data_IF_802058332872
#
_entry.id   IF_802058332872
#
_cell.length_a   1.000
_cell.length_b   1.000
_cell.length_c   1.000
_cell.angle_alpha   90.00
_cell.angle_beta   90.00
_cell.angle_gamma   90.00
#
_symmetry.space_group_name_H-M   'P 1'
#
loop_
_entity.id
_entity.type
_entity.pdbx_description
1 polymer ?
#
# COMPACT_ATOMS: atom_id res chain seq x y z
N UNK A 1 56.61 -0.03 -54.27
CA UNK A 1 55.63 0.54 -53.04
C UNK A 1 53.95 0.04 -53.25
N UNK A 2 54.52 -1.16 -52.09
CA UNK A 2 52.59 -1.59 -51.90
C UNK A 2 52.16 -1.16 -50.19
N UNK A 3 50.88 -0.74 -50.49
CA UNK A 3 50.11 -0.29 -49.33
C UNK A 3 49.04 -1.06 -48.69
N UNK A 4 49.58 -1.77 -47.39
CA UNK A 4 48.75 -2.78 -46.97
C UNK A 4 47.61 -1.79 -46.01
N UNK A 5 46.30 -2.37 -46.48
CA UNK A 5 45.05 -1.66 -45.81
C UNK A 5 45.33 -3.02 -44.37
N UNK A 6 44.87 -1.95 -43.37
CA UNK A 6 44.55 -2.44 -41.94
C UNK A 6 42.95 -2.56 -41.54
N UNK A 7 42.16 -3.48 -42.17
CA UNK A 7 40.95 -3.75 -41.90
C UNK A 7 40.62 -3.75 -40.17
N UNK A 8 40.12 -3.03 -39.29
CA UNK A 8 40.20 -3.40 -38.04
C UNK A 8 38.33 -3.36 -38.18
N UNK A 9 38.26 -4.58 -37.47
CA UNK A 9 37.14 -5.11 -37.38
C UNK A 9 36.76 -5.09 -36.25
N UNK A 10 35.74 -4.36 -36.08
CA UNK A 10 35.13 -3.55 -34.50
C UNK A 10 34.23 -4.99 -34.08
N UNK A 11 34.27 -5.47 -33.27
CA UNK A 11 32.89 -7.03 -32.77
C UNK A 11 31.63 -5.89 -32.76
N UNK A 12 30.88 -6.52 -33.16
CA UNK A 12 29.26 -6.48 -32.81
C UNK A 12 28.82 -5.77 -31.56
N UNK A 13 28.75 -4.67 -30.81
CA UNK A 13 27.87 -4.78 -29.80
C UNK A 13 27.18 -5.28 -29.46
N UNK A 14 27.08 -6.15 -28.04
CA UNK A 14 26.02 -7.17 -27.45
C UNK A 14 24.95 -6.49 -27.57
N UNK A 15 24.17 -6.91 -28.26
CA UNK A 15 22.44 -6.81 -28.46
C UNK A 15 22.03 -6.93 -26.24
N UNK A 16 21.64 -5.97 -25.93
CA UNK A 16 21.49 -6.30 -24.24
C UNK A 16 20.32 -7.20 -24.40
N UNK A 17 20.21 -8.29 -23.75
CA UNK A 17 18.99 -8.92 -23.44
C UNK A 17 18.35 -8.23 -23.10
N UNK A 18 16.72 -8.32 -23.55
CA UNK A 18 15.40 -8.05 -22.79
C UNK A 18 15.56 -8.44 -21.39
N UNK A 19 15.20 -7.28 -20.65
CA UNK A 19 15.26 -7.38 -19.19
C UNK A 19 14.40 -8.20 -18.94
N UNK A 20 14.76 -9.24 -17.26
CA UNK A 20 13.62 -10.37 -17.43
C UNK A 20 12.86 -9.84 -16.62
N UNK A 21 11.53 -10.34 -16.89
CA UNK A 21 10.35 -10.41 -15.94
C UNK A 21 10.64 -10.01 -14.84
N UNK A 22 9.36 -9.12 -14.03
CA UNK A 22 9.21 -8.86 -12.91
C UNK A 22 8.21 -10.26 -12.04
N UNK A 23 8.49 -10.02 -11.20
CA UNK A 23 7.62 -11.04 -9.77
C UNK A 23 7.19 -10.42 -8.99
N UNK A 24 6.01 -11.27 -8.33
CA UNK A 24 5.40 -10.53 -7.08
C UNK A 24 6.35 -9.66 -6.56
N UNK A 25 7.77 -10.33 -5.52
CA UNK A 25 8.15 -10.13 -4.68
C UNK A 25 9.50 -8.37 -4.97
N UNK A 26 9.25 -8.28 -6.03
CA UNK A 26 10.00 -7.08 -7.00
C UNK A 26 9.13 -6.13 -6.78
N UNK A 27 8.41 -6.03 -6.58
CA UNK A 27 7.29 -5.16 -6.67
C UNK A 27 6.29 -4.82 -5.46
N UNK A 28 6.49 -5.99 -4.82
CA UNK A 28 5.55 -6.28 -3.55
C UNK A 28 6.75 -6.91 -2.48
N UNK A 29 7.19 -5.88 -1.60
CA UNK A 29 8.60 -5.98 -0.80
C UNK A 29 7.98 -5.80 0.94
N UNK A 30 7.64 -7.21 1.10
CA UNK A 30 7.44 -7.26 3.00
C UNK A 30 8.79 -7.75 3.67
N UNK A 31 8.30 -6.36 4.33
CA UNK A 31 9.92 -6.49 5.54
C UNK A 31 9.33 -7.47 6.91
N UNK A 32 10.32 -8.29 6.97
CA UNK A 32 10.21 -9.59 8.74
C UNK A 32 10.11 -8.53 9.85
N UNK A 33 8.70 -8.88 10.68
CA UNK A 33 8.66 -8.27 12.46
C UNK A 33 9.76 -7.63 12.66
N UNK A 34 10.72 -6.69 13.16
CA UNK A 34 11.95 -6.66 13.96
C UNK A 34 11.81 -7.36 15.22
N UNK A 35 12.50 -7.57 16.08
CA UNK A 35 12.19 -8.92 17.26
C UNK A 35 13.08 -8.39 18.21
N UNK A 36 14.24 -7.05 18.23
CA UNK A 36 14.61 -6.53 18.89
C UNK A 36 15.25 -5.16 18.60
N UNK A 37 15.83 -4.17 19.07
CA UNK A 37 16.08 -2.83 18.90
C UNK A 37 17.51 -2.87 17.60
N UNK A 38 18.57 -4.04 17.92
CA UNK A 38 19.82 -4.33 17.17
C UNK A 38 19.53 -4.69 15.41
N UNK A 39 18.16 -5.15 15.99
CA UNK A 39 17.17 -5.30 13.97
C UNK A 39 16.79 -4.28 13.75
N UNK A 40 16.61 -3.18 13.88
CA UNK A 40 16.21 -2.07 13.75
C UNK A 40 17.13 -1.06 12.97
N UNK A 41 18.28 -1.52 12.67
CA UNK A 41 19.11 -1.11 11.96
C UNK A 41 19.28 -1.71 10.79
N UNK A 42 18.16 -2.62 10.21
CA UNK A 42 18.38 -3.65 8.95
C UNK A 42 16.98 -2.99 8.36
N UNK A 43 15.92 -1.69 8.99
CA UNK A 43 15.05 -1.35 8.24
C UNK A 43 15.11 0.09 7.86
N UNK A 44 14.27 0.50 6.93
CA UNK A 44 13.96 1.70 6.38
C UNK A 44 13.48 2.84 7.80
N UNK A 45 13.98 3.70 8.24
CA UNK A 45 12.99 4.92 9.24
C UNK A 45 12.65 5.44 8.23
N UNK A 46 11.54 6.48 8.25
CA UNK A 46 11.15 7.45 7.13
C UNK A 46 12.01 8.52 7.41
N UNK A 47 12.19 8.54 8.33
CA UNK A 47 13.21 10.04 8.85
C UNK A 47 14.59 10.14 8.29
N UNK A 48 15.05 8.50 7.59
CA UNK A 48 16.62 8.69 6.58
C UNK A 48 16.01 8.70 4.86
N UNK A 49 14.78 8.71 5.07
CA UNK A 49 14.28 8.81 3.36
C UNK A 49 14.82 10.60 3.05
N UNK A 50 15.55 10.40 1.76
CA UNK A 50 15.69 11.55 0.94
C UNK A 50 15.61 11.92 -0.07
N UNK A 51 15.12 12.13 -0.76
CA UNK A 51 15.12 12.77 -2.57
C UNK A 51 16.42 12.56 -3.02
N UNK A 52 16.72 12.97 -4.28
CA UNK A 52 18.01 12.82 -5.34
C UNK A 52 18.94 14.32 -4.77
N UNK A 53 17.86 15.48 -4.29
CA UNK A 53 18.54 16.32 -3.48
C UNK A 53 19.01 16.54 -2.11
N UNK A 54 18.61 15.55 -1.57
CA UNK A 54 18.81 15.36 0.15
C UNK A 54 17.78 15.83 0.89
N UNK A 55 16.48 16.54 0.51
CA UNK A 55 15.09 16.81 0.91
C UNK A 55 14.94 15.83 1.64
N UNK A 56 13.77 15.29 2.77
CA UNK A 56 13.23 14.77 3.27
C UNK A 56 12.29 14.27 2.61
N UNK A 57 11.76 13.11 2.19
CA UNK A 57 10.77 12.47 1.29
C UNK A 57 8.84 12.88 2.33
N UNK A 58 9.31 12.78 3.45
CA UNK A 58 8.34 13.20 4.03
C UNK A 58 8.92 14.44 5.23
N UNK A 59 8.44 15.94 5.24
CA UNK A 59 9.00 16.85 6.12
C UNK A 59 8.26 17.03 6.94
N UNK A 60 9.08 16.34 8.35
CA UNK A 60 8.85 16.82 9.83
C UNK A 60 7.14 17.46 9.57
N UNK A 61 6.89 18.79 9.61
CA UNK A 61 5.82 19.45 9.45
C UNK A 61 4.41 19.01 9.26
N UNK A 62 4.66 18.26 7.62
CA UNK A 62 3.49 17.31 7.55
C UNK A 62 3.10 16.07 8.02
N UNK A 63 4.66 15.45 8.27
CA UNK A 63 3.84 14.90 9.22
C UNK A 63 3.56 14.71 10.51
N UNK A 64 3.64 16.15 10.75
CA UNK A 64 2.86 16.14 12.19
C UNK A 64 1.69 16.38 12.02
N UNK A 65 1.83 16.99 10.76
CA UNK A 65 -0.27 17.26 10.02
C UNK A 65 -0.65 16.27 10.06
N UNK A 66 -0.22 14.94 9.29
CA UNK A 66 -0.84 13.75 9.59
C UNK A 66 -0.90 12.97 10.97
N UNK A 67 -0.35 13.01 12.06
CA UNK A 67 -0.64 12.50 13.23
C UNK A 67 -1.46 13.67 13.83
N UNK A 68 -1.86 14.69 13.58
CA UNK A 68 -2.78 15.91 14.22
C UNK A 68 -4.25 15.71 13.23
N UNK A 69 -4.09 14.62 12.13
CA UNK A 69 -5.16 14.75 11.61
C UNK A 69 -5.63 13.10 12.31
N UNK A 70 -4.88 12.22 12.14
CA UNK A 70 -5.30 10.70 12.27
C UNK A 70 -5.73 10.99 14.08
N UNK A 71 -4.92 12.04 15.06
CA UNK A 71 -5.37 12.42 16.33
C UNK A 71 -6.61 13.32 16.59
N UNK A 72 -7.22 13.47 15.69
CA UNK A 72 -8.28 14.56 15.54
C UNK A 72 -10.00 14.18 15.47
N UNK A 73 -10.95 14.72 15.23
CA UNK A 73 -12.32 14.66 15.46
C UNK A 73 -12.59 14.22 13.59
N UNK A 74 -11.38 14.35 12.70
CA UNK A 74 -11.62 13.79 11.48
C UNK A 74 -11.48 11.77 11.56
N UNK A 75 -10.75 11.70 12.59
CA UNK A 75 -11.01 10.14 12.93
C UNK A 75 -11.89 9.72 14.07
N UNK A 76 -12.66 10.52 14.50
CA UNK A 76 -13.68 10.30 15.63
C UNK A 76 -15.02 9.73 14.79
N UNK A 77 -15.37 8.63 15.27
CA UNK A 77 -16.48 7.79 14.61
C UNK A 77 -17.56 7.88 16.26
N UNK A 78 -18.72 7.88 15.95
CA UNK A 78 -19.35 7.67 17.03
C UNK A 78 -19.97 6.01 17.04
N UNK A 79 -19.85 6.07 18.11
CA UNK A 79 -20.25 4.26 18.65
C UNK A 79 -21.78 4.09 18.98
N UNK A 80 -22.77 3.42 18.12
CA UNK A 80 -24.00 3.10 19.11
C UNK A 80 -23.92 2.44 20.28
N UNK A 81 -24.80 3.11 21.32
CA UNK A 81 -24.61 2.91 22.55
C UNK A 81 -23.75 3.37 23.14
N UNK A 82 -22.76 3.96 22.92
CA UNK A 82 -21.24 3.88 22.86
C UNK A 82 -20.68 4.99 23.45
N UNK A 83 -19.45 5.79 23.58
CA UNK A 83 -19.03 7.20 23.84
C UNK A 83 -18.07 6.51 22.19
N UNK A 84 -18.08 7.71 21.28
CA UNK A 84 -17.04 8.20 20.32
C UNK A 84 -15.90 7.22 20.46
N UNK A 85 -15.39 6.39 19.17
CA UNK A 85 -13.70 6.29 18.96
C UNK A 85 -12.80 7.04 18.28
N UNK A 86 -11.61 7.25 18.79
CA UNK A 86 -10.57 7.74 17.78
C UNK A 86 -9.65 7.21 18.10
N UNK A 87 -8.36 7.15 16.72
CA UNK A 87 -7.44 6.72 16.55
C UNK A 87 -6.63 7.26 17.60
N UNK A 88 -5.96 7.47 18.71
CA UNK A 88 -5.37 7.65 19.95
C UNK A 88 -3.13 7.65 19.49
N UNK A 89 -2.60 8.31 19.84
CA UNK A 89 -1.41 7.90 19.81
C UNK A 89 -0.40 7.71 21.06
N UNK A 90 -0.13 7.08 20.86
CA UNK A 90 1.11 6.27 22.24
C UNK A 90 2.52 6.92 22.24
N UNK A 91 2.68 6.85 23.58
CA UNK A 91 3.90 7.77 23.57
C UNK A 91 5.57 7.02 22.68
N UNK A 92 5.93 8.24 22.40
CA UNK A 92 7.05 8.06 20.92
C UNK A 92 6.38 7.66 19.77
N UNK A 93 5.65 7.62 19.34
CA UNK A 93 4.89 7.35 18.29
C UNK A 93 4.59 8.93 17.44
N UNK A 94 4.78 9.85 18.13
CA UNK A 94 4.94 11.21 17.41
C UNK A 94 6.35 11.42 16.70
N UNK A 95 7.31 10.62 17.02
CA UNK A 95 8.57 11.17 16.66
C UNK A 95 8.70 10.51 15.04
N UNK A 96 9.23 11.09 13.77
CA UNK A 96 9.25 10.82 12.96
C UNK A 96 10.44 8.95 12.55
N UNK A 97 10.85 9.38 13.14
CA UNK A 97 12.29 8.42 13.73
C UNK A 97 12.00 6.55 13.72
N UNK A 98 10.68 6.99 14.69
CA UNK A 98 10.11 5.61 15.25
C UNK A 98 9.52 4.76 14.24
N UNK A 99 9.02 5.38 12.98
CA UNK A 99 8.13 4.68 11.82
C UNK A 99 8.83 4.02 11.18
N UNK A 100 9.09 2.94 10.84
CA UNK A 100 9.84 2.15 9.86
C UNK A 100 8.54 1.77 8.76
N UNK A 101 9.33 1.59 7.66
CA UNK A 101 8.90 0.79 6.56
C UNK A 101 8.66 -0.92 6.87
N UNK A 102 7.03 -1.53 6.91
CA UNK A 102 6.85 -2.75 7.30
C UNK A 102 6.40 -3.70 5.70
N UNK A 103 6.19 -2.29 4.73
CA UNK A 103 6.43 -2.85 3.25
C UNK A 103 6.19 -1.91 2.33
N UNK A 104 6.35 -2.57 0.86
CA UNK A 104 6.73 -1.46 -0.27
C UNK A 104 5.99 -1.86 -1.37
N UNK A 105 4.63 -1.17 -1.84
CA UNK A 105 3.97 -1.64 -3.39
C UNK A 105 4.19 -0.78 -4.30
N UNK A 106 4.37 -0.94 -5.67
CA UNK A 106 4.93 -0.69 -6.49
C UNK A 106 4.20 -0.57 -7.05
N UNK A 107 3.00 0.43 -7.62
CA UNK A 107 1.97 -0.11 -8.46
C UNK A 107 2.00 0.33 -10.05
N UNK A 108 1.63 0.11 -10.75
CA UNK A 108 1.52 0.63 -12.17
C UNK A 108 0.71 1.33 -12.40
N UNK A 109 -0.57 1.64 -11.50
CA UNK A 109 -1.68 2.08 -11.59
C UNK A 109 -3.00 2.29 -10.05
N UNK A 110 -3.18 3.04 -10.03
CA UNK A 110 -4.61 3.49 -8.58
C UNK A 110 -5.67 4.10 -9.90
N UNK A 111 -6.97 3.82 -9.38
CA UNK A 111 -7.22 3.02 -8.53
C UNK A 111 -7.64 1.42 -8.78
N UNK A 112 -6.84 1.28 -9.99
CA UNK A 112 -7.16 -0.17 -10.60
C UNK A 112 -6.37 0.10 -12.25
N UNK A 113 -6.21 -1.44 -12.77
CA UNK A 113 -5.52 -0.88 -13.75
C UNK A 113 -6.79 -1.61 -14.91
N UNK A 114 -7.60 -1.87 -14.77
CA UNK A 114 -8.88 -2.94 -15.63
C UNK A 114 -9.19 -0.86 -16.65
N UNK A 115 -9.35 -1.71 -18.14
CA UNK A 115 -9.73 -0.55 -19.26
C UNK A 115 -10.92 0.37 -18.79
N UNK A 116 -11.79 0.17 -18.42
CA UNK A 116 -12.99 0.91 -17.55
C UNK A 116 -12.94 1.62 -16.42
N UNK A 117 -11.78 1.44 -15.48
CA UNK A 117 -11.42 1.87 -14.24
C UNK A 117 -10.40 3.19 -14.86
N UNK A 118 -9.51 3.17 -15.71
CA UNK A 118 -9.02 3.66 -16.24
C UNK A 118 -9.63 4.60 -17.05
N UNK A 119 -10.87 4.64 -17.76
CA UNK A 119 -11.27 5.17 -18.68
C UNK A 119 -12.06 6.63 -18.11
N UNK A 120 -12.29 5.89 -16.80
CA UNK A 120 -13.02 6.58 -15.90
C UNK A 120 -12.11 7.50 -14.65
N UNK A 121 -11.36 6.65 -14.03
CA UNK A 121 -10.74 7.73 -12.88
C UNK A 121 -9.03 8.37 -13.54
N UNK A 122 -8.86 7.61 -14.74
CA UNK A 122 -7.34 7.21 -14.80
C UNK A 122 -6.83 6.55 -14.38
N UNK A 123 -5.62 6.59 -14.54
CA UNK A 123 -3.94 5.71 -14.50
C UNK A 123 -3.33 6.83 -13.49
N UNK A 124 -2.87 6.18 -12.26
CA UNK A 124 -2.22 7.08 -11.55
C UNK A 124 -1.30 5.90 -10.79
N UNK A 125 0.24 5.54 -11.46
CA UNK A 125 1.18 4.91 -10.94
C UNK A 125 1.71 5.75 -10.10
N UNK A 126 2.24 4.47 -9.11
CA UNK A 126 2.54 4.48 -7.73
C UNK A 126 3.95 4.20 -6.88
N UNK A 127 4.64 4.28 -5.99
CA UNK A 127 5.02 3.51 -4.71
C UNK A 127 4.25 3.79 -3.42
N UNK A 128 3.84 3.33 -2.95
CA UNK A 128 3.37 2.84 -1.58
C UNK A 128 3.76 2.80 -0.37
N UNK A 129 4.68 3.54 0.41
CA UNK A 129 5.57 3.21 1.43
C UNK A 129 4.35 2.60 2.86
N UNK A 130 4.10 0.99 3.34
CA UNK A 130 3.17 0.65 4.62
C UNK A 130 4.33 1.23 5.77
N UNK A 131 3.87 1.81 6.47
CA UNK A 131 4.87 2.08 8.06
C UNK A 131 4.06 1.61 9.05
N UNK A 132 4.83 1.13 10.24
CA UNK A 132 4.36 0.98 11.63
C UNK A 132 5.52 1.85 12.47
N UNK A 133 4.53 2.04 13.40
CA UNK A 133 5.97 2.90 14.68
C UNK A 133 6.21 1.72 15.53
N UNK A 134 7.54 1.73 15.69
CA UNK A 134 8.16 0.47 16.66
C UNK A 134 8.85 1.77 17.80
N UNK A 135 8.93 1.58 18.91
CA UNK A 135 9.20 2.63 20.12
C UNK A 135 10.17 1.61 20.78
N UNK A 136 11.57 2.02 21.18
CA UNK A 136 12.41 1.07 22.17
C UNK A 136 12.05 1.70 23.58
N UNK A 137 12.36 0.43 24.42
CA UNK A 137 12.11 1.20 25.97
C UNK A 137 12.87 -0.05 26.79
N UNK A 138 13.98 0.11 27.32
CA UNK A 138 14.98 -0.57 28.19
C UNK A 138 15.37 -1.60 27.33
N UNK A 139 15.80 -1.64 26.06
CA UNK A 139 16.14 -2.23 25.06
C UNK A 139 15.09 -3.25 24.43
N UNK A 140 14.02 -2.99 25.17
CA UNK A 140 12.79 -4.25 24.09
C UNK A 140 11.87 -3.07 23.42
N UNK A 141 11.70 -3.66 22.20
CA UNK A 141 11.16 -3.18 21.17
C UNK A 141 9.56 -3.28 21.47
N UNK A 142 8.84 -2.06 21.45
CA UNK A 142 7.50 -2.39 20.93
C UNK A 142 7.00 -1.94 19.16
N UNK A 143 6.32 -2.95 18.47
CA UNK A 143 5.39 -2.74 17.32
C UNK A 143 4.14 -1.76 17.95
N UNK A 144 3.82 -1.43 17.53
CA UNK A 144 2.59 -0.27 18.10
C UNK A 144 1.58 -0.71 16.90
N UNK A 145 0.18 -1.12 17.15
CA UNK A 145 -0.84 -1.41 16.74
C UNK A 145 -1.59 -0.18 15.48
N UNK A 146 -0.97 0.71 14.96
CA UNK A 146 -0.70 1.75 14.16
C UNK A 146 -0.15 1.44 12.60
N UNK A 147 -1.05 1.88 11.89
CA UNK A 147 -0.32 1.79 10.66
C UNK A 147 -0.23 3.12 9.89
N UNK A 148 0.49 3.50 8.91
CA UNK A 148 0.33 4.73 7.69
C UNK A 148 0.70 3.80 6.33
N UNK A 149 0.02 4.52 5.26
CA UNK A 149 0.32 4.28 3.86
C UNK A 149 0.99 5.58 3.64
N UNK A 150 1.79 5.88 3.39
CA UNK A 150 2.40 7.37 2.33
C UNK A 150 2.47 6.62 0.65
N UNK A 151 1.46 7.13 -0.09
CA UNK A 151 1.45 7.19 -1.47
C UNK A 151 1.56 7.99 -1.90
N UNK A 152 3.22 7.84 -2.92
CA UNK A 152 3.77 8.43 -4.14
C UNK A 152 3.38 8.31 -5.10
N UNK A 153 2.67 9.44 -5.85
CA UNK A 153 2.03 9.53 -6.96
C UNK A 153 2.93 9.68 -7.99
N UNK A 154 3.33 9.36 -9.58
CA UNK A 154 3.85 9.78 -10.76
C UNK A 154 3.00 10.56 -11.37
N UNK A 155 2.79 11.84 -11.51
CA UNK A 155 1.63 12.62 -12.06
C UNK A 155 2.47 13.56 -13.15
N UNK A 156 2.05 13.69 -14.59
CA UNK A 156 2.41 14.78 -15.64
C UNK A 156 1.43 16.05 -15.58
N UNK A 157 0.74 15.67 -14.75
CA UNK A 157 -0.15 16.99 -14.73
C UNK A 157 -1.64 16.42 -14.38
N UNK A 158 -2.60 17.59 -14.78
CA UNK A 158 -4.38 17.45 -14.59
C UNK A 158 -4.56 16.82 -16.10
N UNK A 159 -5.58 15.66 -16.25
CA UNK A 159 -5.71 15.47 -17.85
C UNK A 159 -6.60 17.03 -18.33
N UNK A 160 -6.32 16.07 -19.42
CA UNK A 160 -7.75 17.73 -20.46
C UNK A 160 -8.87 17.27 -20.25
N UNK A 161 -9.32 16.14 -19.87
CA UNK A 161 -10.89 15.89 -19.80
C UNK A 161 -10.89 15.72 -18.00
N UNK A 162 -11.59 16.66 -17.48
CA UNK A 162 -12.00 16.56 -15.80
C UNK A 162 -13.59 16.38 -15.63
N UNK A 163 -14.01 15.10 -14.98
CA UNK A 163 -15.39 14.84 -14.68
C UNK A 163 -16.18 16.12 -14.02
N UNK A 164 -17.49 16.66 -13.92
CA UNK A 164 -18.17 17.45 -12.62
C UNK A 164 -18.84 16.74 -12.20
N UNK A 165 -18.53 16.71 -10.73
CA UNK A 165 -19.33 15.71 -9.69
C UNK A 165 -19.59 16.40 -8.79
N UNK A 166 -20.89 16.42 -8.29
CA UNK A 166 -21.49 16.74 -6.81
C UNK A 166 -20.72 16.44 -5.53
N UNK A 167 -19.89 15.55 -5.39
CA UNK A 167 -19.02 15.34 -4.42
C UNK A 167 -17.61 15.69 -5.23
N UNK A 168 -16.90 16.24 -4.26
CA UNK A 168 -15.74 16.45 -4.40
C UNK A 168 -14.84 15.38 -5.58
N UNK A 169 -14.36 15.27 -6.45
CA UNK A 169 -13.23 13.81 -6.60
C UNK A 169 -11.89 14.47 -6.86
N UNK A 170 -10.92 13.39 -6.56
CA UNK A 170 -9.84 13.69 -7.40
C UNK A 170 -9.68 14.35 -8.12
N UNK A 171 -8.67 15.50 -9.07
CA UNK A 171 -8.98 15.21 -10.32
C UNK A 171 -8.54 14.52 -11.33
N UNK A 172 -8.99 14.04 -12.35
CA UNK A 172 -8.30 13.07 -13.19
C UNK A 172 -6.96 13.80 -13.70
N UNK A 173 -5.59 12.99 -13.34
CA UNK A 173 -4.63 13.35 -13.77
C UNK A 173 -3.49 12.64 -15.16
N UNK A 174 -3.08 13.08 -15.69
CA UNK A 174 -2.46 12.25 -16.62
C UNK A 174 -0.94 11.47 -16.24
N UNK A 175 -0.58 10.50 -16.29
CA UNK A 175 0.49 9.88 -15.58
C UNK A 175 1.44 10.42 -16.08
N UNK A 176 3.09 10.12 -15.14
CA UNK A 176 4.50 10.69 -15.69
C UNK A 176 4.62 9.09 -15.97
N UNK A 177 4.60 8.20 -16.68
CA UNK A 177 4.70 6.99 -17.56
C UNK A 177 6.20 6.99 -17.91
N UNK A 178 6.48 8.27 -18.17
CA UNK A 178 8.40 7.34 -18.82
C UNK A 178 9.22 7.98 -17.18
N UNK A 179 8.97 8.69 -16.38
CA UNK A 179 9.25 8.47 -15.08
C UNK A 179 9.06 7.36 -14.38
N UNK A 180 8.11 6.98 -13.90
CA UNK A 180 7.52 5.50 -13.71
C UNK A 180 8.17 4.54 -14.14
N UNK A 181 8.11 4.36 -15.42
CA UNK A 181 9.09 2.99 -16.09
C UNK A 181 10.72 2.98 -15.27
N UNK A 182 11.28 4.20 -15.48
CA UNK A 182 12.41 4.44 -15.10
C UNK A 182 13.06 4.21 -13.24
N UNK A 183 11.86 4.26 -12.74
CA UNK A 183 11.49 3.79 -11.57
C UNK A 183 11.47 2.31 -11.35
N UNK A 184 10.57 1.57 -12.25
CA UNK A 184 10.43 0.05 -12.38
C UNK A 184 11.65 -0.85 -12.70
N UNK A 185 12.42 -0.06 -13.69
CA UNK A 185 14.07 -0.37 -13.88
C UNK A 185 14.81 -0.54 -13.17
N UNK A 186 14.96 0.70 -12.16
CA UNK A 186 15.26 -0.02 -10.97
C UNK A 186 15.49 -1.07 -10.17
N UNK A 187 13.81 -1.31 -10.28
CA UNK A 187 13.51 -2.48 -9.30
C UNK A 187 13.81 -3.74 -9.90
N UNK A 188 13.79 -3.70 -11.37
CA UNK A 188 14.38 -4.95 -12.68
C UNK A 188 16.19 -4.58 -12.33
N UNK A 189 16.66 -4.03 -11.90
CA UNK A 189 18.10 -4.50 -12.05
C UNK A 189 18.39 -4.46 -10.35
N UNK A 190 17.72 -4.76 -9.41
CA UNK A 190 17.99 -4.45 -8.38
C UNK A 190 17.67 -6.02 -7.61
N UNK A 191 16.70 -6.40 -8.84
CA UNK A 191 16.19 -8.19 -8.73
C UNK A 191 17.38 -8.72 -9.48
N UNK A 192 18.04 -8.07 -10.36
CA UNK A 192 18.75 -8.89 -11.25
C UNK A 192 20.31 -9.13 -10.41
N UNK A 193 20.46 -8.00 -9.77
CA UNK A 193 21.99 -7.94 -8.90
C UNK A 193 21.72 -8.78 -7.80
N UNK A 194 20.37 -9.36 -7.08
CA UNK A 194 19.91 -10.34 -6.04
C UNK A 194 20.29 -11.78 -6.77
N UNK A 195 19.88 -11.81 -8.29
CA UNK A 195 19.68 -13.02 -8.70
C UNK A 195 21.91 -13.50 -9.18
N UNK A 196 22.36 -12.32 -9.31
CA UNK A 196 23.63 -12.71 -9.22
C UNK A 196 24.51 -12.92 -8.07
N UNK A 197 23.76 -12.72 -7.03
CA UNK A 197 24.50 -12.60 -5.69
C UNK A 197 25.11 -11.44 -5.17
N UNK A 198 24.72 -10.34 -5.54
CA UNK A 198 25.65 -8.99 -5.82
C UNK A 198 25.42 -8.40 -4.12
N UNK A 199 24.52 -9.03 -3.16
CA UNK A 199 24.28 -8.35 -2.05
C UNK A 199 24.57 -9.32 -0.90
N UNK A 200 25.35 -10.59 -0.98
CA UNK A 200 25.71 -11.14 0.11
C UNK A 200 26.32 -12.80 -0.59
N UNK A 201 26.78 -12.83 -1.73
CA UNK A 201 27.42 -13.58 -2.35
C UNK A 201 26.75 -14.70 -2.87
N UNK A 202 25.23 -15.08 -2.17
CA UNK A 202 24.65 -16.03 -2.50
C UNK A 202 23.29 -15.39 -3.62
N UNK A 203 23.24 -16.18 -4.48
CA UNK A 203 22.21 -15.77 -5.74
C UNK A 203 20.96 -15.96 -4.72
N UNK A 204 19.46 -14.82 -5.09
CA UNK A 204 18.81 -15.10 -4.25
C UNK A 204 17.43 -14.74 -5.24
N UNK A 205 16.58 -15.42 -5.65
CA UNK A 205 15.46 -15.93 -6.50
C UNK A 205 14.48 -15.19 -5.64
N UNK A 206 13.27 -14.36 -6.34
CA UNK A 206 12.21 -13.60 -6.15
C UNK A 206 11.24 -14.11 -6.74
N UNK A 207 11.62 -15.36 -7.11
CA UNK A 207 10.24 -16.30 -7.50
C UNK A 207 9.34 -16.70 -6.78
N UNK A 208 8.01 -16.71 -6.99
CA UNK A 208 7.28 -17.70 -6.08
C UNK A 208 5.94 -16.58 -5.48
N UNK A 209 5.20 -17.19 -4.76
CA UNK A 209 4.17 -16.38 -3.81
C UNK A 209 4.91 -15.18 -2.74
N UNK A 210 3.96 -14.45 -2.91
CA UNK A 210 4.38 -13.17 -2.03
C UNK A 210 4.52 -13.85 -0.64
N UNK A 211 5.80 -13.61 0.35
CA UNK A 211 5.95 -13.80 1.68
C UNK A 211 7.11 -12.44 1.87
N UNK A 212 7.75 -12.87 3.03
CA UNK A 212 8.55 -11.76 3.67
C UNK A 212 9.86 -11.50 2.35
N UNK A 213 10.18 -10.83 1.79
CA UNK A 213 10.95 -10.47 1.07
C UNK A 213 12.28 -11.30 1.27
N UNK A 214 12.77 -12.27 -0.06
CA UNK A 214 13.72 -13.25 0.86
C UNK A 214 15.37 -12.77 0.76
N UNK A 215 15.56 -11.74 0.47
CA UNK A 215 16.71 -10.94 0.53
C UNK A 215 16.49 -10.15 2.04
N UNK A 216 15.93 -10.28 2.58
CA UNK A 216 15.65 -9.34 4.20
C UNK A 216 15.62 -11.21 5.07
N UNK A 217 15.73 -11.98 4.46
CA UNK A 217 15.75 -13.26 4.91
C UNK A 217 17.27 -13.47 5.57
N UNK A 218 18.25 -13.26 4.63
CA UNK A 218 19.36 -13.57 4.30
C UNK A 218 20.35 -12.71 5.04
N UNK A 219 20.76 -12.81 6.04
CA UNK A 219 21.81 -12.31 6.90
C UNK A 219 22.77 -10.85 6.51
N UNK A 220 23.12 -11.77 4.93
CA UNK A 220 24.24 -10.84 4.25
C UNK A 220 23.95 -10.15 3.13
N UNK A 221 22.43 -10.53 2.63
CA UNK A 221 22.05 -9.60 1.80
C UNK A 221 20.91 -8.40 2.41
N UNK A 222 20.64 -9.10 3.59
CA UNK A 222 19.43 -7.80 4.34
C UNK A 222 19.89 -5.90 4.07
N UNK A 223 21.05 -6.05 4.98
CA UNK A 223 20.87 -4.65 5.15
C UNK A 223 21.77 -4.21 3.44
N UNK A 224 22.81 -4.67 2.61
CA UNK A 224 22.93 -3.92 1.11
C UNK A 224 21.74 -3.78 0.39
N UNK A 225 20.88 -4.95 0.20
CA UNK A 225 19.35 -4.69 -0.25
C UNK A 225 18.68 -3.77 0.15
N UNK A 226 18.19 -3.15 1.53
CA UNK A 226 18.07 -2.22 2.55
C UNK A 226 18.25 -1.38 2.13
N UNK A 227 19.86 -0.81 1.72
CA UNK A 227 20.58 0.11 1.53
C UNK A 227 20.00 0.25 -0.14
N UNK A 228 20.05 -0.31 -1.06
CA UNK A 228 19.97 -0.25 -2.68
C UNK A 228 18.48 -0.12 -2.38
N UNK A 229 17.50 -0.34 -1.64
CA UNK A 229 16.21 -0.01 -1.62
C UNK A 229 15.66 1.74 -1.28
N UNK A 230 16.47 2.10 -0.80
CA UNK A 230 16.68 3.77 0.25
C UNK A 230 17.37 4.35 -1.10
N UNK A 231 18.61 3.95 -2.12
CA UNK A 231 18.87 4.49 -2.91
C UNK A 231 18.11 4.79 -3.83
N UNK A 232 17.31 3.53 -4.25
CA UNK A 232 16.09 3.84 -5.51
C UNK A 232 15.15 4.50 -4.85
N UNK A 233 14.74 4.24 -4.17
CA UNK A 233 13.49 5.69 -3.59
C UNK A 233 14.00 6.73 -3.57
N UNK A 234 15.15 7.14 -2.68
CA UNK A 234 15.77 8.52 -3.19
C UNK A 234 15.90 9.60 -4.32
N UNK A 235 16.18 7.87 -5.67
CA UNK A 235 16.58 8.60 -6.91
C UNK A 235 14.93 9.13 -7.46
N UNK A 236 13.86 8.39 -7.19
CA UNK A 236 13.13 8.43 -7.83
C UNK A 236 11.75 8.99 -7.08
N UNK A 237 11.92 9.55 -5.88
CA UNK A 237 10.50 9.84 -4.78
C UNK A 237 11.20 11.25 -4.67
N UNK A 238 9.92 11.96 -4.33
CA UNK A 238 10.65 13.28 -3.61
C UNK A 238 8.60 13.60 -2.95
N UNK A 239 9.22 14.65 -2.05
CA UNK A 239 8.01 15.14 -1.24
C UNK A 239 6.45 15.86 -2.06
N UNK A 240 7.10 16.42 -3.40
CA UNK A 240 6.06 16.62 -4.08
C UNK A 240 4.82 15.10 -4.89
N UNK A 241 5.58 14.69 -4.79
CA UNK A 241 4.99 12.95 -5.04
C UNK A 241 4.23 12.73 -4.26
N UNK A 242 4.29 13.00 -2.89
CA UNK A 242 3.66 12.29 -2.08
C UNK A 242 2.50 12.87 -1.91
N UNK A 243 0.94 12.47 -2.59
CA UNK A 243 -0.28 13.34 -2.87
C UNK A 243 -0.88 12.43 -2.07
N UNK A 244 -1.56 11.15 -1.56
CA UNK A 244 -1.98 10.70 -0.46
C UNK A 244 -1.29 9.78 1.15
N UNK A 245 -1.69 9.95 2.09
CA UNK A 245 -1.77 9.03 3.29
C UNK A 245 -3.30 8.70 3.79
N UNK A 246 -2.97 7.42 4.69
CA UNK A 246 -3.76 7.06 5.29
C UNK A 246 -3.10 6.70 6.68
N UNK A 247 -4.32 6.56 7.49
CA UNK A 247 -3.76 5.94 9.00
C UNK A 247 -4.76 4.93 9.63
N UNK A 248 -4.49 4.18 10.21
CA UNK A 248 -4.79 2.72 10.48
C UNK A 248 -4.71 3.07 11.73
N UNK A 249 -5.64 2.31 12.76
CA UNK A 249 -5.23 2.51 14.50
C UNK A 249 -6.23 1.96 15.53
N UNK A 250 -5.69 1.76 16.67
CA UNK A 250 -7.16 1.92 17.44
C UNK A 250 -6.72 3.20 18.41
N UNK A 251 -7.81 3.05 19.51
CA UNK A 251 -7.93 4.15 20.55
C UNK A 251 -6.19 3.86 21.50
N UNK A 252 -6.09 4.56 22.68
CA UNK A 252 -4.80 4.85 22.99
C UNK A 252 -4.80 3.49 24.22
N UNK A 253 -6.04 3.27 24.67
CA UNK A 253 -6.32 2.63 25.76
C UNK A 253 -7.36 1.52 25.33
N UNK A 254 -6.92 1.13 24.85
CA UNK A 254 -8.25 0.19 24.21
C UNK A 254 -7.63 -0.89 22.70
N UNK A 255 -7.95 -2.45 23.51
CA UNK A 255 -7.57 -3.05 21.93
C UNK A 255 -8.39 -2.84 20.24
N UNK A 256 -10.15 -2.79 20.28
CA UNK A 256 -11.06 -1.90 19.61
C UNK A 256 -11.29 -0.52 19.53
N UNK A 257 -12.19 -0.03 19.16
CA UNK A 257 -11.97 -0.19 17.34
C UNK A 257 -10.86 -0.20 16.70
N UNK A 258 -10.64 -1.02 15.49
CA UNK A 258 -9.92 -0.56 14.26
C UNK A 258 -10.53 0.68 13.64
N UNK A 259 -9.48 1.92 13.18
CA UNK A 259 -10.38 3.12 12.68
C UNK A 259 -9.11 3.39 12.08
N UNK A 260 -10.05 3.38 10.35
CA UNK A 260 -9.24 4.04 9.28
C UNK A 260 -9.49 5.66 9.10
N UNK A 261 -8.99 6.05 8.81
CA UNK A 261 -8.94 7.27 7.49
C UNK A 261 -7.83 7.45 6.17
N UNK A 262 -8.83 8.03 5.51
CA UNK A 262 -7.97 8.79 4.06
C UNK A 262 -7.81 10.04 4.47
N UNK A 263 -6.45 10.66 3.75
CA UNK A 263 -6.24 11.76 3.90
C UNK A 263 -5.65 11.80 2.52
N UNK A 264 -5.49 13.41 2.07
CA UNK A 264 -5.32 14.23 0.85
C UNK A 264 -4.50 15.05 1.11
N UNK A 265 -3.36 15.31 0.09
CA UNK A 265 -2.44 16.61 0.03
C UNK A 265 -3.56 17.71 -0.93
N UNK A 266 -3.93 18.69 -0.89
CA UNK A 266 -4.43 19.79 -1.09
C UNK A 266 -3.32 20.59 -1.71
N UNK A 267 -3.18 20.96 -2.91
CA UNK A 267 -2.29 21.91 -3.38
C UNK A 267 -2.87 22.96 -3.35
N UNK A 268 -2.62 23.79 -2.03
CA UNK A 268 -2.49 25.31 -1.78
C UNK A 268 -1.98 25.95 -2.67
N UNK A 269 -1.91 26.77 -3.51
CA UNK A 269 -1.05 27.76 -4.62
C UNK A 269 -0.69 28.89 -3.89
N UNK A 270 -1.29 29.23 -2.37
CA UNK A 270 -0.61 30.30 -1.16
C UNK A 270 0.44 29.59 -0.31
N UNK A 271 0.38 28.12 -0.33
CA UNK A 271 1.39 27.56 0.79
C UNK A 271 2.52 27.44 -0.34
N UNK A 272 3.32 27.84 0.44
CA UNK A 272 5.10 27.48 -0.44
C UNK A 272 5.43 26.36 0.50
N UNK A 273 5.88 25.35 -0.26
CA UNK A 273 6.55 23.86 -0.38
C UNK A 273 5.23 23.13 0.89
N UNK A 274 4.90 22.64 -0.21
CA UNK A 274 4.04 21.16 0.08
C UNK A 274 2.56 21.50 0.22
N UNK A 275 1.36 21.16 -0.15
CA UNK A 275 0.06 21.05 -0.22
C UNK A 275 -0.33 20.70 1.80
N UNK A 276 -1.50 21.35 1.89
CA UNK A 276 -2.15 20.96 2.79
C UNK A 276 -2.90 19.74 2.84
N UNK A 277 -2.43 18.65 4.01
CA UNK A 277 -3.07 17.59 4.47
C UNK A 277 -4.58 17.84 4.59
N UNK A 278 -6.07 17.23 4.07
CA UNK A 278 -6.54 16.87 4.92
C UNK A 278 -7.36 15.61 4.85
N UNK A 279 -8.10 15.06 6.13
CA UNK A 279 -8.98 13.87 5.87
C UNK A 279 -9.83 14.06 4.97
N UNK A 280 -10.27 12.94 3.80
CA UNK A 280 -11.35 12.97 2.84
C UNK A 280 -12.29 11.62 2.94
N UNK A 281 -13.64 12.39 2.67
CA UNK A 281 -14.62 11.90 3.08
C UNK A 281 -14.75 10.45 2.22
N UNK A 282 -15.09 9.34 2.25
CA UNK A 282 -15.06 8.29 1.82
C UNK A 282 -16.29 8.00 0.88
N UNK A 283 -15.88 7.67 -0.21
CA UNK A 283 -17.41 7.43 -1.40
C UNK A 283 -18.11 6.24 -1.03
N UNK A 284 -17.10 5.08 -0.44
CA UNK A 284 -17.59 3.53 -0.04
C UNK A 284 -18.42 3.89 1.22
N UNK A 285 -18.77 4.83 2.19
CA UNK A 285 -19.43 5.38 2.85
C UNK A 285 -20.57 6.07 2.95
N UNK A 286 -21.07 7.04 3.92
CA UNK A 286 -21.85 8.37 3.22
C UNK A 286 -21.87 9.30 2.39
N UNK A 287 -20.61 9.27 1.99
CA UNK A 287 -19.78 10.54 0.96
C UNK A 287 -19.30 12.04 2.39
N UNK A 288 -19.86 11.54 3.32
CA UNK A 288 -19.83 12.64 4.20
C UNK A 288 -18.41 12.07 5.24
N UNK A 289 -18.65 10.55 5.72
CA UNK A 289 -18.15 10.58 7.18
C UNK A 289 -16.34 10.05 6.57
N UNK A 290 -15.64 10.76 7.38
CA UNK A 290 -13.79 10.74 7.14
C UNK A 290 -13.38 9.34 7.62
N UNK A 291 -13.92 8.53 8.38
CA UNK A 291 -13.30 7.86 8.95
C UNK A 291 -14.60 6.49 8.99
N UNK A 292 -13.86 5.39 9.23
CA UNK A 292 -14.44 3.98 9.21
C UNK A 292 -13.96 3.25 10.42
N UNK A 293 -14.79 2.83 11.39
CA UNK A 293 -14.47 1.77 12.01
C UNK A 293 -14.79 0.27 11.69
N UNK A 294 -13.90 -0.43 12.65
CA UNK A 294 -14.86 -2.11 12.85
C UNK A 294 -14.20 -2.33 14.44
N UNK A 295 -15.26 -3.11 14.98
CA UNK A 295 -15.24 -3.75 16.44
C UNK A 295 -15.47 -5.37 16.37
N UNK A 296 -14.79 -6.17 17.07
CA UNK A 296 -15.01 -7.56 16.80
C UNK A 296 -16.01 -7.81 17.88
N UNK A 297 -16.27 -7.15 18.79
CA UNK A 297 -17.66 -6.88 19.98
C UNK A 297 -18.75 -5.92 19.33
N UNK A 298 -20.60 -6.72 19.92
CA UNK A 298 -21.51 -5.09 19.17
C UNK A 298 -21.30 -4.95 18.14
N UNK A 299 -22.16 -4.04 17.35
CA UNK A 299 -22.08 -3.33 16.04
C UNK A 299 -20.80 -3.46 15.65
N UNK A 300 -20.51 -4.05 14.69
CA UNK A 300 -19.03 -4.26 13.84
C UNK A 300 -18.46 -3.73 13.27
N UNK A 301 -18.94 -2.48 12.21
CA UNK A 301 -18.54 -1.65 11.42
C UNK A 301 -19.44 -0.76 11.57
N UNK A 302 -18.99 0.58 11.36
CA UNK A 302 -19.33 1.92 11.27
C UNK A 302 -19.08 2.97 10.65
N UNK A 303 -19.38 3.84 9.95
CA UNK A 303 -20.93 3.69 9.62
C UNK A 303 -20.53 2.47 8.54
N UNK A 304 -22.27 1.74 8.71
CA UNK A 304 -21.87 1.20 7.57
C UNK A 304 -21.63 1.65 6.39
N UNK A 305 -21.17 0.49 5.16
CA UNK A 305 -20.69 0.79 4.01
C UNK A 305 -21.72 0.88 3.16
N UNK A 306 -21.72 1.81 2.44
CA UNK A 306 -23.17 1.85 1.25
C UNK A 306 -22.38 1.51 -0.11
N UNK A 307 -22.39 0.92 -1.14
CA UNK A 307 -21.43 0.25 -2.06
C UNK A 307 -21.83 1.69 -2.93
N UNK A 308 -21.32 2.16 -3.80
CA UNK A 308 -21.18 3.37 -4.56
C UNK A 308 -22.16 3.11 -5.72
N UNK A 309 -22.29 2.09 -6.35
CA UNK A 309 -23.69 1.54 -7.17
C UNK A 309 -24.65 1.11 -6.99
N UNK A 310 -24.85 1.03 -5.33
CA UNK A 310 -26.32 1.30 -4.68
C UNK A 310 -26.42 2.33 -4.04
N UNK A 311 -25.69 2.99 -4.05
CA UNK A 311 -26.10 4.32 -3.28
C UNK A 311 -26.83 5.53 -4.31
N UNK A 312 -28.42 5.38 -4.08
CA UNK A 312 -28.63 6.52 -5.06
C UNK A 312 -28.36 8.22 -4.67
N UNK A 313 -28.03 8.17 -3.65
CA UNK A 313 -27.81 9.27 -3.38
C UNK A 313 -26.00 9.97 -3.65
N UNK A 314 -25.49 8.81 -3.66
CA UNK A 314 -23.98 9.10 -4.36
C UNK A 314 -24.23 9.31 -5.57
N UNK A 315 -23.27 10.58 -6.12
CA UNK A 315 -23.32 10.88 -7.24
C UNK A 315 -22.85 10.03 -8.80
N UNK A 316 -23.54 10.05 -9.24
CA UNK A 316 -22.97 9.17 -10.82
C UNK A 316 -21.21 9.09 -11.44
N UNK A 317 -20.47 10.16 -11.05
CA UNK A 317 -19.01 10.12 -11.04
C UNK A 317 -18.41 8.89 -10.30
N UNK A 318 -18.83 8.37 -9.25
CA UNK A 318 -18.21 7.09 -8.47
C UNK A 318 -18.78 6.11 -9.57
N UNK A 319 -20.01 5.48 -10.16
CA UNK A 319 -20.21 4.52 -10.57
C UNK A 319 -19.89 4.03 -11.87
N UNK A 320 -19.17 3.37 -11.66
CA UNK A 320 -18.60 2.36 -12.85
C UNK A 320 -19.51 2.18 -13.48
N UNK A 321 -19.41 1.57 -14.86
CA UNK A 321 -20.38 0.90 -15.90
C UNK A 321 -20.56 -0.24 -14.96
N UNK A 322 -21.92 -0.78 -14.90
CA UNK A 322 -22.94 -1.88 -14.78
C UNK A 322 -22.62 -3.60 -14.09
N UNK A 323 -21.20 -3.32 -14.48
CA UNK A 323 -20.45 -4.80 -14.50
C UNK A 323 -19.75 -5.14 -12.98
N UNK A 324 -19.56 -4.17 -12.21
CA UNK A 324 -19.20 -4.38 -10.98
C UNK A 324 -20.14 -3.69 -9.80
N UNK A 325 -20.08 -5.01 -8.76
CA UNK A 325 -21.03 -4.64 -7.60
C UNK A 325 -19.71 -4.50 -6.81
N UNK A 326 -20.18 -3.37 -5.75
CA UNK A 326 -19.70 -2.88 -5.22
C UNK A 326 -20.09 -3.53 -3.57
N UNK A 327 -19.18 -4.49 -2.30
CA UNK A 327 -19.65 -5.52 -1.63
C UNK A 327 -19.02 -5.21 -0.40
N UNK A 328 -19.57 -5.22 0.70
CA UNK A 328 -18.62 -5.43 2.03
C UNK A 328 -19.05 -6.25 2.78
N UNK A 329 -18.01 -6.56 3.60
CA UNK A 329 -17.39 -7.15 4.77
C UNK A 329 -18.51 -7.32 5.63
N UNK A 330 -18.74 -5.85 6.00
CA UNK A 330 -20.16 -5.33 7.52
C UNK A 330 -21.23 -6.31 7.43
N UNK A 331 -21.57 -7.11 6.05
CA UNK A 331 -22.95 -8.32 6.26
C UNK A 331 -22.49 -9.41 7.22
N UNK A 332 -21.06 -9.90 6.71
CA UNK A 332 -20.60 -10.63 6.95
C UNK A 332 -20.46 -11.11 8.79
N UNK A 333 -19.72 -9.66 8.91
CA UNK A 333 -20.02 -9.73 11.00
C UNK A 333 -20.98 -9.34 11.47
N UNK A 334 -22.48 -8.59 10.79
CA UNK A 334 -23.10 -8.35 11.38
C UNK A 334 -24.12 -9.15 11.54
N UNK A 335 -24.40 -10.41 10.76
CA UNK A 335 -25.08 -11.83 10.80
C UNK A 335 -23.92 -12.98 10.80
N UNK A 336 -24.97 -14.48 11.70
CA UNK A 336 -23.83 -15.64 11.03
C UNK A 336 -24.44 -15.68 9.57
N UNK A 337 -23.21 -15.85 8.62
CA UNK A 337 -23.08 -16.24 7.01
C UNK A 337 -22.49 -17.40 6.89
N UNK A 338 -23.27 -18.18 5.90
CA UNK A 338 -22.83 -19.68 5.47
C UNK A 338 -20.99 -19.50 4.98
N UNK A 339 -20.50 -20.85 5.17
CA UNK A 339 -19.40 -21.05 4.56
C UNK A 339 -19.47 -20.15 2.90
N UNK A 340 -20.27 -20.64 2.36
CA UNK A 340 -20.55 -20.35 0.87
C UNK A 340 -20.77 -18.86 0.69
N UNK A 341 -21.61 -18.43 1.38
CA UNK A 341 -22.02 -16.49 1.44
C UNK A 341 -20.44 -15.84 1.92
N UNK A 342 -19.62 -15.95 2.90
CA UNK A 342 -18.18 -15.57 2.73
C UNK A 342 -17.50 -15.73 1.62
N UNK A 343 -17.27 -17.18 0.82
CA UNK A 343 -16.28 -17.54 -0.07
C UNK A 343 -16.89 -16.60 -0.96
N UNK A 344 -18.14 -16.18 -1.64
CA UNK A 344 -18.71 -15.67 -2.55
C UNK A 344 -18.48 -14.03 -2.24
N UNK A 345 -18.74 -13.78 -0.80
CA UNK A 345 -18.64 -12.27 -0.72
C UNK A 345 -17.22 -11.79 -0.84
N UNK A 346 -16.20 -12.36 -0.11
CA UNK A 346 -14.63 -12.21 0.00
C UNK A 346 -14.39 -12.55 -1.12
N UNK A 347 -14.84 -13.39 -2.10
CA UNK A 347 -14.11 -13.53 -3.39
C UNK A 347 -14.47 -12.41 -4.23
N UNK A 348 -15.28 -11.41 -4.28
CA UNK A 348 -15.69 -10.32 -5.00
C UNK A 348 -14.55 -9.27 -4.64
N UNK A 349 -14.70 -9.34 -3.09
CA UNK A 349 -13.60 -7.97 -2.72
C UNK A 349 -12.08 -8.26 -2.73
N UNK A 350 -11.57 -9.80 -3.37
CA UNK A 350 -10.24 -9.55 -3.42
C UNK A 350 -9.93 -9.81 -4.79
N UNK A 351 -11.01 -9.61 -5.90
CA UNK A 351 -10.72 -9.88 -7.15
C UNK A 351 -10.68 -8.05 -7.76
N UNK A 352 -9.79 -7.49 -8.32
CA UNK A 352 -9.66 -6.48 -8.86
C UNK A 352 -10.66 -6.15 -9.86
N UNK A 353 -11.16 -7.33 -10.60
CA UNK A 353 -11.61 -7.04 -11.89
C UNK A 353 -13.20 -7.12 -11.48
N UNK A 354 -13.52 -7.38 -10.29
CA UNK A 354 -15.01 -7.57 -9.65
C UNK A 354 -15.15 -6.09 -8.65
N UNK A 355 -14.10 -5.80 -7.97
CA UNK A 355 -14.12 -5.02 -7.13
C UNK A 355 -12.66 -3.74 -7.39
N UNK A 356 -13.12 -2.47 -6.97
CA UNK A 356 -11.53 -1.95 -6.73
C UNK A 356 -11.66 -1.00 -5.50
N UNK A 357 -10.59 0.48 -5.19
CA UNK A 357 -10.45 0.95 -4.55
C UNK A 357 -11.86 1.79 -3.86
N UNK A 358 -12.45 2.40 -4.95
CA UNK A 358 -13.77 3.24 -4.57
C UNK A 358 -14.78 2.46 -4.44
N UNK A 359 -15.16 1.26 -4.78
CA UNK A 359 -16.53 0.92 -4.79
C UNK A 359 -16.22 -0.47 -3.60
N UNK A 360 -15.21 0.01 -2.68
CA UNK A 360 -15.31 -1.43 -1.65
C UNK A 360 -14.38 -0.12 -0.11
N UNK A 361 -15.22 -0.48 1.08
CA UNK A 361 -14.44 0.11 1.67
C UNK A 361 -13.35 -0.22 2.09
N UNK A 362 -13.02 0.47 3.32
CA UNK A 362 -11.17 -0.31 3.99
C UNK A 362 -11.58 -0.90 4.77
N UNK A 363 -12.51 -1.04 5.54
CA UNK A 363 -12.56 -2.82 6.85
C UNK A 363 -12.78 -3.75 5.62
N UNK A 364 -13.32 -3.96 4.31
CA UNK A 364 -13.83 -4.79 3.54
C UNK A 364 -12.66 -5.24 2.64
N UNK A 365 -11.64 -4.42 2.34
CA UNK A 365 -10.00 -4.51 1.99
C UNK A 365 -9.23 -5.14 3.11
N UNK A 366 -9.77 -4.90 4.46
CA UNK A 366 -8.60 -5.03 5.64
C UNK A 366 -9.22 -6.58 6.44
N UNK A 367 -10.21 -7.15 5.95
CA UNK A 367 -11.09 -8.01 6.74
C UNK A 367 -11.60 -9.71 5.56
N UNK A 368 -11.32 -9.50 4.64
CA UNK A 368 -11.71 -10.19 3.61
C UNK A 368 -11.42 -11.54 3.96
N UNK A 369 -9.88 -11.64 3.91
CA UNK A 369 -9.01 -12.88 3.86
C UNK A 369 -9.32 -13.38 5.41
N UNK A 370 -9.10 -12.53 5.90
CA UNK A 370 -9.33 -13.21 7.88
C UNK A 370 -10.85 -13.49 7.85
N UNK A 371 -11.65 -13.32 7.50
CA UNK A 371 -13.26 -13.40 7.34
C UNK A 371 -13.33 -15.04 6.65
N UNK A 372 -12.56 -15.43 5.44
CA UNK A 372 -12.09 -16.35 4.18
C UNK A 372 -11.48 -17.44 5.44
N UNK A 373 -10.61 -17.37 5.93
CA UNK A 373 -9.98 -18.51 6.83
C UNK A 373 -10.79 -18.75 7.70
N UNK A 374 -11.40 -17.84 8.48
CA UNK A 374 -12.14 -18.13 9.88
C UNK A 374 -13.06 -18.94 9.97
N UNK A 375 -13.92 -18.96 8.28
CA UNK A 375 -14.98 -19.84 7.86
C UNK A 375 -14.70 -20.53 6.77
N UNK A 376 -13.88 -20.83 5.80
CA UNK A 376 -13.24 -21.76 4.87
C UNK A 376 -11.71 -22.03 5.08
N UNK A 377 -11.26 -22.35 6.83
CA UNK A 377 -9.54 -22.77 6.88
C UNK A 377 -9.09 -23.45 5.79
N UNK A 378 -10.05 -24.58 5.27
CA UNK A 378 -9.31 -25.27 4.21
C UNK A 378 -8.66 -24.80 2.64
N UNK A 379 -9.30 -23.30 2.51
CA UNK A 379 -9.62 -22.60 1.44
C UNK A 379 -7.74 -22.20 1.30
N UNK A 380 -7.62 -22.86 0.06
CA UNK A 380 -6.02 -22.27 -0.06
C UNK A 380 -5.71 -20.69 -0.93
N UNK A 381 -5.45 -19.82 -0.29
CA UNK A 381 -5.39 -18.62 -0.73
C UNK A 381 -3.62 -18.63 -1.77
N UNK A 382 -4.31 -18.50 -3.27
CA UNK A 382 -2.97 -18.45 -4.24
C UNK A 382 -2.20 -17.10 -4.32
N UNK A 383 -1.02 -17.53 -5.01
CA UNK A 383 -0.36 -16.22 -4.57
C UNK A 383 -0.01 -15.58 -3.37
N UNK A 384 -0.41 -16.01 -2.41
CA UNK A 384 0.65 -16.22 -0.79
C UNK A 384 1.14 -17.12 -0.23
N UNK A 385 2.44 -16.85 0.85
CA UNK A 385 2.97 -18.08 1.69
C UNK A 385 1.63 -17.78 2.50
N UNK A 386 1.51 -19.30 3.26
CA UNK A 386 0.69 -19.51 4.42
C UNK A 386 1.01 -19.29 5.20
N UNK A 387 2.39 -19.02 5.62
CA UNK A 387 2.91 -18.27 7.13
C UNK A 387 2.99 -16.92 7.34
N UNK A 388 2.50 -16.16 6.15
CA UNK A 388 2.31 -15.06 6.17
C UNK A 388 0.60 -14.64 6.00
N UNK A 389 -0.49 -15.40 5.64
CA UNK A 389 -1.89 -15.22 5.95
C UNK A 389 -2.10 -14.78 6.98
N UNK A 390 -3.17 -13.63 7.64
CA UNK A 390 -3.57 -13.22 8.73
C UNK A 390 -4.56 -14.49 9.21
N UNK A 391 -4.23 -15.21 10.37
CA UNK A 391 -5.63 -15.77 11.45
C UNK A 391 -6.04 -15.34 12.12
N UNK A 392 -5.81 -14.30 12.88
CA UNK A 392 -6.37 -13.86 14.02
C UNK A 392 -7.28 -12.83 14.03
N UNK A 393 -8.12 -12.61 14.69
CA UNK A 393 -9.36 -11.42 14.67
C UNK A 393 -8.83 -9.70 14.68
N UNK A 394 -7.61 -9.82 15.48
CA UNK A 394 -7.47 -7.90 15.84
C UNK A 394 -5.90 -8.28 14.46
N UNK A 395 -5.42 -9.16 13.70
CA UNK A 395 -5.44 -8.58 12.52
C UNK A 395 -5.81 -7.97 11.26
N UNK A 396 -6.34 -6.81 11.16
CA UNK A 396 -6.88 -5.67 9.99
C UNK A 396 -5.64 -5.50 9.02
N UNK A 397 -4.32 -5.80 9.11
CA UNK A 397 -3.36 -5.67 7.75
C UNK A 397 -3.91 -6.28 6.64
N UNK A 398 -3.47 -5.39 5.59
CA UNK A 398 -3.27 -6.04 4.23
C UNK A 398 -1.78 -6.42 4.15
N UNK A 399 -1.57 -5.46 4.44
CA UNK A 399 -0.06 -5.91 4.24
C UNK A 399 0.83 -4.98 5.28
N UNK A 400 2.20 -5.76 6.07
CA UNK A 400 2.87 -5.55 7.08
C UNK A 400 2.81 -6.62 8.18
N UNK A 401 3.02 -5.85 9.18
CA UNK A 401 3.00 -6.55 10.52
C UNK A 401 1.65 -6.74 11.39
N UNK A 402 0.71 -7.36 11.54
CA UNK A 402 -0.30 -7.97 12.28
C UNK A 402 -0.12 -8.36 13.38
N UNK A 403 -0.60 -8.33 14.22
CA UNK A 403 -0.66 -8.75 15.94
C UNK A 403 -1.73 -10.59 15.57
N UNK A 404 -0.65 -11.45 15.57
CA UNK A 404 -1.15 -13.13 15.74
C UNK A 404 -0.48 -13.55 17.26
N UNK A 405 -0.90 -14.76 17.53
CA UNK A 405 -0.52 -15.38 18.49
C UNK A 405 1.20 -15.60 18.18
N UNK A 406 1.95 -15.27 19.51
CA UNK A 406 2.93 -15.66 19.35
C UNK A 406 3.72 -13.86 19.25
N UNK A 407 2.90 -12.85 19.05
CA UNK A 407 3.22 -11.63 19.10
C UNK A 407 2.61 -11.11 17.13
N UNK A 408 3.55 -9.78 17.10
CA UNK A 408 3.67 -9.04 15.74
C UNK A 408 3.95 -9.92 14.73
N UNK A 409 3.68 -10.11 13.54
CA UNK A 409 4.13 -11.16 12.05
C UNK A 409 4.00 -10.67 11.09
N UNK A 410 4.75 -10.64 10.07
CA UNK A 410 4.56 -9.96 8.97
C UNK A 410 3.20 -10.78 7.86
N UNK A 411 2.07 -10.11 7.63
CA UNK A 411 0.85 -10.47 7.17
C UNK A 411 0.76 -10.23 5.61
N UNK A 412 0.40 -10.06 4.80
CA UNK A 412 -0.26 -10.34 3.16
C UNK A 412 -1.88 -10.62 3.30
N UNK A 413 -2.46 -10.30 2.39
CA UNK A 413 -4.12 -10.89 1.96
C UNK A 413 -3.74 -11.81 0.62
N UNK A 414 -5.09 -11.77 1.01
CA UNK A 414 -5.53 -12.52 -0.58
C UNK A 414 -5.76 -11.12 -1.60
N UNK A 415 -6.16 -9.95 -1.09
CA UNK A 415 -6.41 -9.11 -2.39
C UNK A 415 -5.33 -8.30 -2.55
N UNK A 416 -4.19 -8.34 -1.85
CA UNK A 416 -2.85 -7.74 -1.79
C UNK A 416 -2.72 -8.47 -3.26
N UNK A 417 -2.78 -9.93 -2.97
CA UNK A 417 -1.81 -10.99 -3.88
C UNK A 417 -2.25 -10.68 -5.67
N UNK A 418 -3.62 -10.74 -5.47
CA UNK A 418 -4.70 -10.40 -6.78
C UNK A 418 -4.19 -9.06 -7.36
N UNK A 419 -4.14 -7.77 -6.26
CA UNK A 419 -3.62 -6.71 -6.42
C UNK A 419 -2.07 -6.53 -7.43
N UNK A 420 -1.08 -7.49 -7.02
CA UNK A 420 0.05 -7.61 -6.90
C UNK A 420 0.27 -8.49 -8.40
N UNK A 421 -0.57 -9.53 -8.90
CA UNK A 421 -0.63 -9.98 -10.00
C UNK A 421 -0.89 -9.36 -11.30
N UNK A 422 -2.06 -8.24 -11.49
CA UNK A 422 -1.94 -7.27 -12.07
C UNK A 422 -1.27 -6.36 -11.99
N UNK A 423 -0.91 -5.85 -11.19
CA UNK A 423 0.49 -4.99 -11.16
C UNK A 423 1.72 -5.59 -11.98
N UNK A 424 1.74 -7.01 -11.61
CA UNK A 424 3.17 -7.71 -12.23
C UNK A 424 3.15 -7.45 -13.79
N UNK A 425 1.77 -7.94 -14.45
CA UNK A 425 1.47 -8.18 -15.94
C UNK A 425 1.85 -6.78 -16.02
N UNK A 426 0.81 -5.73 -16.14
CA UNK A 426 1.07 -4.44 -16.82
C UNK A 426 2.36 -3.94 -16.09
N UNK A 427 3.43 -4.39 -15.00
CA UNK A 427 4.73 -3.57 -15.28
C UNK A 427 5.54 -3.96 -16.60
N UNK A 428 5.46 -5.65 -16.79
CA UNK A 428 6.12 -6.25 -17.72
C UNK A 428 5.44 -5.66 -18.94
N UNK A 429 4.58 -5.31 -19.38
CA UNK A 429 4.19 -4.61 -20.33
C UNK A 429 4.34 -3.10 -20.63
N UNK A 430 4.68 -2.84 -19.83
CA UNK A 430 4.95 -1.19 -19.54
C UNK A 430 6.81 -1.36 -19.70
N UNK A 431 7.06 -2.12 -19.03
CA UNK A 431 8.70 -2.33 -19.95
C UNK A 431 9.04 -2.86 -21.20
N UNK A 432 8.11 -3.66 -21.81
CA UNK A 432 8.20 -4.14 -23.18
C UNK A 432 7.94 -2.91 -24.30
N UNK A 433 6.93 -2.01 -24.03
CA UNK A 433 6.49 -1.11 -25.00
C UNK A 433 7.29 -0.37 -25.53
N UNK A 434 8.75 -0.26 -25.98
CA UNK A 434 10.05 0.13 -26.49
C UNK A 434 9.85 -0.02 -28.05
#
# INVERSE_FOLDING_TARGET
>A
MAFTAILSFTSPAEVADAPGALHPLDVSILFPAPKDAADLANFISVADLTDATGAPLVPDPLFQQFLGIAASDASKVDVPGGASAQIGLPDGVADIKNWFVAGIRVDVGAPGLSKNVMAAFGQIPQIRLILQPVTVQGGKIKIHDRAAHMIFSFIGGLAKTQETCAVQMLPKVDPDLPHFRSALADFVSMRDDLAKGSFGTTPISTQGPLDVHPALADAKARKPFRDRLVAILGKNLSARQLGSMAAMGLPKSAPEPWIFVAMQIQSNPKIANFGHLIAVPSPALDGKATAELVRFFGDKVVPAPVSDNLNDTMTTCFRLPNDRKGVSTAKLLKAPATEQDTIDLTGIIADPTKSHFFNTDCVSCHTETRLLRSKSPATRIEGVAEAVLPNDQWNVRNFGWGLEPGGPRPTITRRTATETDEVVKAANELLQAQ
#
